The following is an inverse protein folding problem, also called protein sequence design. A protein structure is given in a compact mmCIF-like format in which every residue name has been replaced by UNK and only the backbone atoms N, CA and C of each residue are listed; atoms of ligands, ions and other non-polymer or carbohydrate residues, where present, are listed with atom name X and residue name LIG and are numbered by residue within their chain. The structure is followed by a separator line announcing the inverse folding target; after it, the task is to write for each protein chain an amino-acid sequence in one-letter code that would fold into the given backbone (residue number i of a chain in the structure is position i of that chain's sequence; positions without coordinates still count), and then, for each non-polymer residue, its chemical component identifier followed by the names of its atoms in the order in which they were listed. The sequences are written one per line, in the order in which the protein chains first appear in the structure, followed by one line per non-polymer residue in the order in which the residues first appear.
data_IF_619311606719
#
_entry.id   IF_619311606719
#
_cell.length_a   1.000
_cell.length_b   1.000
_cell.length_c   1.000
_cell.angle_alpha   90.00
_cell.angle_beta   90.00
_cell.angle_gamma   90.00
#
_symmetry.space_group_name_H-M   'P 1'
#
loop_
_entity.id
_entity.type
_entity.pdbx_description
1 polymer ?
#
# COMPACT_ATOMS: atom_id res chain seq x y z
N UNK A 1 -17.03 21.79 -0.03
CA UNK A 1 -17.22 20.41 -0.28
C UNK A 1 -15.16 20.26 -0.07
N UNK A 2 -14.67 18.98 1.10
CA UNK A 2 -13.46 19.06 1.17
C UNK A 2 -13.57 17.39 0.41
N UNK A 3 -13.43 17.17 -0.91
CA UNK A 3 -12.52 15.86 -0.78
C UNK A 3 -11.17 15.67 -0.29
N UNK A 4 -10.84 14.66 -0.06
CA UNK A 4 -9.66 14.36 -0.03
C UNK A 4 -8.95 13.97 -1.40
N UNK A 5 -7.84 14.56 -1.96
CA UNK A 5 -7.74 14.29 -3.53
C UNK A 5 -6.88 13.11 -3.27
N UNK A 6 -7.17 11.98 -4.29
CA UNK A 6 -6.53 10.84 -4.54
C UNK A 6 -5.39 10.84 -5.71
N UNK A 7 -4.27 10.80 -5.23
CA UNK A 7 -3.75 10.52 -6.90
C UNK A 7 -3.63 8.94 -7.10
N UNK A 8 -3.89 8.83 -8.64
CA UNK A 8 -4.27 7.77 -9.25
C UNK A 8 -3.15 7.90 -9.89
N UNK A 9 -1.93 5.97 -9.68
CA UNK A 9 -1.10 5.87 -11.17
C UNK A 9 -0.71 4.15 -10.40
N UNK A 10 0.74 3.97 -11.49
CA UNK A 10 1.18 2.50 -11.19
C UNK A 10 2.43 2.71 -10.25
N UNK A 11 2.10 2.28 -9.63
CA UNK A 11 3.11 2.39 -8.47
C UNK A 11 4.04 1.12 -8.46
N UNK A 12 5.40 0.98 -7.93
CA UNK A 12 6.05 -0.29 -7.60
C UNK A 12 6.04 -0.49 -6.04
N UNK A 13 5.62 -1.04 -4.99
CA UNK A 13 5.32 -1.43 -4.18
C UNK A 13 6.09 -2.22 -3.59
N UNK A 14 7.42 -1.81 -2.60
CA UNK A 14 8.04 -2.82 -2.00
C UNK A 14 7.78 -3.52 -0.90
N UNK A 15 7.19 -4.82 -0.29
CA UNK A 15 6.45 -4.75 0.94
C UNK A 15 7.35 -5.54 1.50
N UNK A 16 7.40 -5.81 2.68
CA UNK A 16 8.14 -6.67 4.24
C UNK A 16 7.42 -7.24 4.82
N UNK A 17 7.21 -8.89 5.14
CA UNK A 17 6.54 -9.69 5.73
C UNK A 17 7.42 -10.45 6.57
N UNK A 18 7.38 -10.94 7.93
CA UNK A 18 7.97 -11.50 8.92
C UNK A 18 7.81 -12.99 8.78
N UNK A 19 8.74 -13.98 8.46
CA UNK A 19 8.44 -15.24 8.33
C UNK A 19 9.17 -16.27 9.63
N UNK A 20 8.99 -17.02 9.64
CA UNK A 20 9.56 -18.33 10.57
C UNK A 20 11.38 -17.93 10.38
N UNK A 21 11.89 -17.37 8.67
CA UNK A 21 13.00 -17.45 8.86
C UNK A 21 13.75 -16.05 8.56
N UNK A 22 13.01 -15.12 8.97
CA UNK A 22 12.98 -13.78 9.60
C UNK A 22 12.23 -13.11 8.19
N UNK A 23 12.48 -11.44 8.05
CA UNK A 23 12.05 -10.80 7.16
C UNK A 23 12.16 -10.89 5.94
N UNK A 24 11.11 -11.36 4.68
CA UNK A 24 11.52 -11.52 3.15
C UNK A 24 10.74 -10.15 2.68
N UNK A 25 11.33 -9.33 2.09
CA UNK A 25 11.25 -9.04 0.92
C UNK A 25 10.60 -8.85 -0.21
N UNK A 26 9.55 -8.53 -0.83
CA UNK A 26 9.03 -8.53 -2.01
C UNK A 26 8.56 -7.26 -2.88
N UNK A 27 8.78 -7.36 -4.15
CA UNK A 27 7.91 -5.99 -4.72
C UNK A 27 6.76 -6.37 -6.00
N UNK A 28 6.24 -5.48 -6.16
CA UNK A 28 5.52 -5.38 -7.44
C UNK A 28 4.92 -4.45 -8.01
N UNK A 29 4.75 -4.33 -9.33
CA UNK A 29 3.96 -3.41 -10.13
C UNK A 29 2.44 -3.29 -9.85
N UNK A 30 2.18 -1.98 -9.44
CA UNK A 30 0.35 -2.24 -9.46
C UNK A 30 -0.37 -0.54 -9.81
N UNK A 31 -1.56 -0.80 -10.33
CA UNK A 31 -2.24 0.25 -10.30
C UNK A 31 -2.22 0.79 -8.73
N UNK A 32 -2.42 1.81 -8.31
CA UNK A 32 -2.95 2.33 -6.78
C UNK A 32 -3.50 3.84 -7.04
N UNK A 33 -4.28 3.73 -6.28
CA UNK A 33 -5.13 4.91 -5.59
C UNK A 33 -4.02 5.27 -4.06
N UNK A 34 -3.82 6.60 -3.96
CA UNK A 34 -3.20 6.91 -2.73
C UNK A 34 -4.07 8.17 -2.16
N UNK A 35 -4.45 8.30 -1.06
CA UNK A 35 -4.97 9.38 0.14
C UNK A 35 -4.09 9.81 1.23
N UNK A 36 -3.88 10.92 1.27
CA UNK A 36 -3.17 11.19 2.24
C UNK A 36 -3.97 11.87 3.44
N UNK A 37 -4.28 11.69 4.50
CA UNK A 37 -4.88 12.18 5.54
C UNK A 37 -4.41 12.14 6.82
N UNK A 38 -4.98 13.27 7.57
CA UNK A 38 -3.64 13.87 8.82
C UNK A 38 -3.68 12.55 9.62
N UNK A 39 -2.30 12.29 9.20
CA UNK A 39 -1.27 11.47 10.16
C UNK A 39 -1.54 9.81 10.02
N UNK A 40 -1.94 9.52 8.89
CA UNK A 40 -1.87 8.57 8.02
C UNK A 40 -2.46 8.52 6.23
N UNK A 41 -2.16 7.23 6.20
CA UNK A 41 -2.06 6.87 4.24
C UNK A 41 -2.95 5.86 4.13
N UNK A 42 -4.19 6.25 2.99
CA UNK A 42 -4.60 5.45 2.77
C UNK A 42 -3.89 4.61 1.52
N UNK A 43 -3.88 3.70 0.80
CA UNK A 43 -3.36 3.15 -0.23
C UNK A 43 -4.41 2.05 -1.00
N UNK A 44 -5.31 2.32 -1.53
CA UNK A 44 -5.72 1.07 -2.79
C UNK A 44 -4.65 0.19 -3.36
N UNK A 45 -4.95 -0.71 -3.92
CA UNK A 45 -4.38 -1.49 -4.59
C UNK A 45 -4.79 -2.44 -5.30
N UNK A 46 -4.45 -2.01 -6.89
CA UNK A 46 -5.66 -2.65 -7.67
C UNK A 46 -5.00 -3.65 -8.57
N UNK A 47 -5.54 -4.81 -9.33
CA UNK A 47 -5.00 -5.67 -9.90
C UNK A 47 -4.09 -5.06 -10.90
N UNK A 48 -3.11 -5.92 -11.27
CA UNK A 48 -3.13 -7.54 -10.00
C UNK A 48 -2.24 -7.46 -9.01
N UNK A 49 -2.81 -8.17 -8.18
CA UNK A 49 -2.68 -7.95 -6.82
C UNK A 49 -2.32 -9.24 -6.16
N UNK A 50 -1.13 -9.20 -5.64
CA UNK A 50 -0.16 -10.84 -5.41
C UNK A 50 -0.83 -10.68 -3.62
N UNK A 51 -0.86 -12.23 -3.67
CA UNK A 51 -1.79 -12.63 -2.87
C UNK A 51 -1.35 -12.57 -1.15
N UNK A 52 0.13 -12.73 -0.84
CA UNK A 52 1.10 -12.29 0.26
C UNK A 52 1.10 -10.96 0.55
N UNK A 53 0.66 -9.63 -0.20
CA UNK A 53 0.88 -8.42 -0.06
C UNK A 53 -0.32 -8.04 1.13
N UNK A 54 -1.78 -8.88 1.28
CA UNK A 54 -2.41 -8.35 2.55
C UNK A 54 -1.52 -8.73 3.63
N UNK A 55 -0.43 -9.72 3.71
CA UNK A 55 0.43 -10.14 4.99
C UNK A 55 1.02 -8.95 4.83
N UNK A 56 1.64 -8.66 4.11
CA UNK A 56 2.44 -6.99 4.17
C UNK A 56 2.74 -6.02 5.59
N UNK A 57 3.80 -5.81 6.63
CA UNK A 57 3.22 -5.14 7.90
C UNK A 57 4.28 -3.89 7.55
N UNK A 58 5.35 -3.89 6.22
CA UNK A 58 5.59 -2.21 5.91
C UNK A 58 5.71 -2.41 4.62
N UNK A 59 5.48 -1.46 4.05
CA UNK A 59 5.55 -1.06 2.37
C UNK A 59 6.33 0.59 2.19
N UNK A 60 6.96 -0.14 0.86
CA UNK A 60 7.52 1.34 0.20
C UNK A 60 6.91 1.49 -0.84
N UNK A 61 6.36 2.38 -1.07
CA UNK A 61 5.79 2.71 -2.77
C UNK A 61 6.48 4.10 -3.20
N UNK A 62 6.69 3.92 -4.54
CA UNK A 62 7.11 5.12 -5.26
C UNK A 62 6.17 5.63 -6.32
N UNK A 63 5.50 7.12 -6.20
CA UNK A 63 4.14 7.19 -6.59
C UNK A 63 4.80 8.64 -7.52
N UNK A 64 4.49 9.01 -8.79
CA UNK A 64 4.63 10.40 -9.51
C UNK A 64 6.08 11.07 -8.91
N UNK A 65 7.27 10.18 -8.32
CA UNK A 65 8.56 10.65 -8.34
C UNK A 65 8.55 10.65 -6.88
N UNK A 66 7.53 10.09 -6.41
CA UNK A 66 7.38 10.70 -4.51
C UNK A 66 7.50 9.02 -3.95
N UNK A 67 8.85 8.87 -3.31
CA UNK A 67 8.74 7.70 -2.20
C UNK A 67 7.80 7.88 -0.88
N UNK A 68 6.93 6.99 -0.33
CA UNK A 68 6.49 6.99 0.64
C UNK A 68 6.58 5.38 1.48
N UNK A 69 7.12 5.76 2.55
CA UNK A 69 7.33 4.73 3.46
C UNK A 69 6.55 4.65 4.39
N UNK A 70 5.83 3.18 4.87
CA UNK A 70 4.76 3.10 5.92
C UNK A 70 4.44 1.60 6.26
N UNK A 71 3.86 2.24 7.62
CA UNK A 71 3.38 0.45 8.61
C UNK A 71 2.01 0.67 7.95
N UNK A 72 2.01 -1.30 8.17
CA UNK A 72 0.95 -1.65 7.58
C UNK A 72 -0.29 -1.59 9.10
N UNK A 73 -1.73 -0.37 9.41
CA UNK A 73 -2.14 -0.60 10.81
C UNK A 73 -3.63 -1.25 10.40
N UNK A 74 -3.78 -1.28 9.02
CA UNK A 74 -5.28 -1.91 8.54
C UNK A 74 -5.19 -2.63 7.57
N UNK A 75 -5.63 -3.82 6.66
CA UNK A 75 -6.04 -4.06 5.72
C UNK A 75 -7.38 -4.42 5.41
N UNK A 76 -7.83 -4.23 4.40
CA UNK A 76 -9.65 -4.69 4.05
C UNK A 76 -9.48 -5.13 2.77
N UNK A 77 -10.07 -6.52 2.25
CA UNK A 77 -10.18 -6.40 0.91
C UNK A 77 -11.65 -5.74 0.57
N UNK A 78 -11.89 -5.42 -0.66
CA UNK A 78 -12.94 -4.53 -0.63
C UNK A 78 -13.63 -5.65 -2.16
N UNK A 79 -14.72 -5.64 -2.38
CA UNK A 79 -15.92 -6.22 -3.12
C UNK A 79 -15.55 -6.13 -4.42
N UNK A 80 -14.92 -5.28 -5.10
CA UNK A 80 -14.07 -5.14 -6.59
C UNK A 80 -12.54 -6.12 -6.62
N UNK A 81 -12.43 -6.83 -5.62
CA UNK A 81 -10.61 -7.88 -5.08
C UNK A 81 -9.66 -6.54 -5.29
N UNK A 82 -10.45 -5.70 -4.70
CA UNK A 82 -8.71 -4.75 -4.32
C UNK A 82 -8.51 -4.65 -3.13
N UNK A 83 -7.52 -3.95 -2.40
CA UNK A 83 -6.94 -4.11 -1.20
C UNK A 83 -6.78 -2.42 -0.90
N UNK A 84 -7.37 -2.30 0.35
CA UNK A 84 -7.40 -1.26 1.09
C UNK A 84 -5.97 -1.67 2.26
N UNK A 85 -5.37 -0.40 1.99
CA UNK A 85 -4.58 -0.75 3.26
C UNK A 85 -3.94 0.53 4.18
N UNK A 86 -4.35 0.78 5.23
CA UNK A 86 -3.94 1.66 6.20
C UNK A 86 -2.59 1.60 6.62
N UNK A 87 -1.85 2.52 6.47
CA UNK A 87 -0.55 3.14 6.80
C UNK A 87 -0.70 4.31 7.89
N UNK A 88 0.84 3.71 8.78
CA UNK A 88 1.17 4.91 9.28
C UNK A 88 2.60 5.28 9.14
N UNK A 89 2.70 6.71 8.33
CA UNK A 89 3.88 7.16 7.65
C UNK A 89 5.05 6.77 8.82
N UNK A 90 6.07 6.84 8.48
CA UNK A 90 7.38 6.91 9.05
C UNK A 90 8.09 8.11 8.85
#
# INVERSE_FOLDING_TARGET
MNSTPSINGKARIDYTQDTLFGPITRHVECQVSLQYQAGWTVLNVFQPLPDDLRDAQTVVFALEGRRTHGVVKDRQHLADHSLRLELERQ
#
